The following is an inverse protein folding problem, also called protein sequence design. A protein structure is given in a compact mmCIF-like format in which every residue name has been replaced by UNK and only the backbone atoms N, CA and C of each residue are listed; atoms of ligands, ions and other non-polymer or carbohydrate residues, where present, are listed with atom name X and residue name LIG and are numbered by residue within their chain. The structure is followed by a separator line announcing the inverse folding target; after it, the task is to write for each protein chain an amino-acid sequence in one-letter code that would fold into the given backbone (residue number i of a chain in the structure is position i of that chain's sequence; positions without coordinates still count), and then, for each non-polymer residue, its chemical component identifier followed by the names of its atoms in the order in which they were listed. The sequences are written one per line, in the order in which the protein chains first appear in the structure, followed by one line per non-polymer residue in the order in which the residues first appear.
data_IF_281173319700
#
_entry.id   IF_281173319700
#
_cell.length_a   1.000
_cell.length_b   1.000
_cell.length_c   1.000
_cell.angle_alpha   90.00
_cell.angle_beta   90.00
_cell.angle_gamma   90.00
#
_symmetry.space_group_name_H-M   'P 1'
#
loop_
_entity.id
_entity.type
_entity.pdbx_description
1 polymer ?
#
# COMPACT_ATOMS: atom_id res chain seq x y z
N UNK A 1 7.29 -13.69 7.75
CA UNK A 1 5.81 -13.66 7.68
C UNK A 1 6.22 -15.03 6.73
N UNK A 2 5.33 -16.23 7.14
CA UNK A 2 4.83 -17.14 6.57
C UNK A 2 4.56 -17.19 5.13
N UNK A 3 3.56 -16.21 4.81
CA UNK A 3 2.17 -15.99 4.07
C UNK A 3 3.42 -15.50 2.72
N UNK A 4 4.05 -14.72 2.43
CA UNK A 4 4.48 -13.85 1.50
C UNK A 4 6.21 -14.13 1.52
N UNK A 5 6.70 -15.00 0.32
CA UNK A 5 8.02 -15.02 0.05
C UNK A 5 8.35 -13.37 -0.24
N UNK A 6 7.77 -12.40 -1.03
CA UNK A 6 8.93 -11.06 -0.95
C UNK A 6 9.02 -10.85 0.49
N UNK A 7 7.94 -10.63 1.08
CA UNK A 7 8.39 -9.85 2.53
C UNK A 7 9.73 -10.81 3.34
N UNK A 8 9.72 -12.05 3.22
CA UNK A 8 10.82 -13.14 3.81
C UNK A 8 12.33 -12.89 2.78
N UNK A 9 12.00 -12.70 1.55
CA UNK A 9 12.71 -12.23 0.51
C UNK A 9 14.08 -11.00 1.26
N UNK A 10 13.17 -9.65 1.41
CA UNK A 10 13.37 -8.50 1.83
C UNK A 10 14.34 -8.89 3.35
N UNK A 11 13.59 -9.42 4.41
CA UNK A 11 14.54 -9.87 5.64
C UNK A 11 15.49 -10.26 5.34
N UNK A 12 15.89 -11.33 4.41
CA UNK A 12 16.73 -11.66 4.34
C UNK A 12 17.90 -10.93 3.45
N UNK A 13 17.73 -10.08 2.70
CA UNK A 13 18.64 -9.07 1.98
C UNK A 13 18.80 -8.11 3.03
N UNK A 14 18.32 -7.61 4.19
CA UNK A 14 18.38 -6.88 5.68
C UNK A 14 19.81 -7.47 6.38
N UNK A 15 19.23 -9.00 6.63
CA UNK A 15 20.06 -9.58 7.63
C UNK A 15 21.48 -9.67 6.64
N UNK A 16 21.48 -10.27 5.45
CA UNK A 16 22.83 -10.18 4.90
C UNK A 16 24.08 -9.03 4.78
N UNK A 17 23.42 -7.72 4.47
CA UNK A 17 23.69 -5.90 4.19
C UNK A 17 24.08 -5.72 5.45
N UNK A 18 23.76 -6.20 6.88
CA UNK A 18 23.69 -6.05 7.92
C UNK A 18 24.67 -6.71 8.68
N UNK A 19 24.80 -8.02 8.21
CA UNK A 19 26.06 -8.80 8.38
C UNK A 19 27.53 -8.62 7.63
N UNK A 20 27.50 -8.17 6.70
CA UNK A 20 27.84 -7.92 6.16
C UNK A 20 29.16 -6.40 6.51
N UNK A 21 27.67 -5.59 6.84
CA UNK A 21 28.42 -4.16 7.62
C UNK A 21 29.61 -4.41 8.81
N UNK A 22 28.86 -5.63 9.52
CA UNK A 22 29.49 -5.75 10.86
C UNK A 22 30.71 -6.69 10.62
N UNK A 23 30.94 -7.67 9.32
CA UNK A 23 31.94 -8.10 9.26
C UNK A 23 32.74 -7.23 8.49
N UNK A 24 32.69 -6.19 7.40
CA UNK A 24 33.82 -5.52 6.36
C UNK A 24 33.73 -4.23 7.03
N UNK A 25 33.09 -3.24 7.76
CA UNK A 25 32.90 -1.83 7.74
C UNK A 25 31.68 -1.47 6.54
N UNK A 26 31.24 -2.74 5.54
CA UNK A 26 30.60 -1.82 4.42
C UNK A 26 29.23 -1.02 4.63
N UNK A 27 29.57 0.23 3.75
CA UNK A 27 28.40 1.47 4.40
C UNK A 27 26.88 1.48 3.50
N UNK A 28 26.26 0.58 4.65
CA UNK A 28 25.08 0.22 4.38
C UNK A 28 24.20 0.97 4.99
N UNK A 29 22.72 1.81 4.74
CA UNK A 29 21.45 2.09 5.45
C UNK A 29 20.17 1.41 4.77
N UNK A 30 19.57 1.02 5.80
CA UNK A 30 18.49 0.07 5.52
C UNK A 30 17.24 0.91 5.49
N UNK A 31 16.32 1.26 4.35
CA UNK A 31 15.35 2.07 4.78
C UNK A 31 14.16 1.33 4.37
N UNK A 32 13.17 1.70 5.53
CA UNK A 32 11.77 0.64 4.67
C UNK A 32 10.62 1.41 5.19
N UNK A 33 10.25 1.66 3.75
CA UNK A 33 8.67 2.23 3.38
C UNK A 33 7.58 1.59 3.88
N UNK A 34 6.64 2.20 4.59
CA UNK A 34 5.23 1.50 4.09
C UNK A 34 4.52 1.29 2.28
N UNK A 35 3.52 1.68 1.91
CA UNK A 35 2.92 2.24 0.85
C UNK A 35 3.07 3.58 0.17
N UNK A 36 4.21 3.40 -0.07
CA UNK A 36 5.07 4.95 -1.21
C UNK A 36 4.49 5.08 -2.16
N UNK A 37 3.91 6.21 -2.80
CA UNK A 37 3.20 5.86 -4.22
C UNK A 37 2.96 7.35 -4.39
N UNK A 38 2.91 8.06 -5.70
CA UNK A 38 2.74 8.94 -6.54
C UNK A 38 1.96 9.56 -7.88
N UNK A 39 1.63 10.52 -8.32
CA UNK A 39 0.62 10.43 -8.92
C UNK A 39 0.03 9.31 -9.92
N UNK A 40 1.19 8.72 -10.69
CA UNK A 40 1.23 7.07 -11.50
C UNK A 40 0.66 6.00 -10.87
N UNK A 41 0.74 5.93 -9.44
CA UNK A 41 0.53 4.84 -8.67
C UNK A 41 -0.32 5.30 -7.36
N UNK A 42 -1.22 4.17 -7.31
CA UNK A 42 -2.56 4.95 -6.37
C UNK A 42 -2.53 3.68 -5.51
N UNK A 43 -2.60 3.59 -4.38
CA UNK A 43 -2.43 2.73 -3.34
C UNK A 43 -4.33 1.92 -3.03
N UNK A 44 -4.55 1.05 -3.39
CA UNK A 44 -5.76 0.20 -2.76
C UNK A 44 -5.24 -1.27 -2.67
N UNK A 45 -6.38 -1.69 -1.48
CA UNK A 45 -5.84 -3.11 -0.64
C UNK A 45 -6.09 -4.24 -2.03
N UNK A 46 -6.79 -4.56 -2.62
CA UNK A 46 -6.84 -5.24 -3.73
C UNK A 46 -6.85 -4.97 -5.08
N UNK A 47 -6.37 -5.46 -6.24
CA UNK A 47 -6.14 -5.77 -7.63
C UNK A 47 -5.36 -6.76 -8.25
N UNK A 48 -5.65 -6.48 -10.04
CA UNK A 48 -5.44 -7.45 -10.45
C UNK A 48 -4.16 -6.84 -10.96
N UNK A 49 -4.21 -7.34 -12.61
CA UNK A 49 -3.03 -6.65 -13.06
C UNK A 49 -3.03 -5.10 -13.63
N UNK A 50 -4.01 -4.87 -14.10
CA UNK A 50 -4.44 -3.48 -14.44
C UNK A 50 -4.41 -2.25 -12.98
N UNK A 51 -3.95 -3.09 -11.93
CA UNK A 51 -3.69 -2.10 -10.50
C UNK A 51 -4.73 -1.42 -10.42
N UNK A 52 -4.51 -0.38 -9.61
CA UNK A 52 -5.80 0.68 -9.34
C UNK A 52 -6.96 1.36 -10.48
N UNK A 53 -6.36 1.33 -11.54
CA UNK A 53 -7.12 1.79 -12.52
C UNK A 53 -8.47 0.72 -12.17
N UNK A 54 -8.42 -0.80 -12.60
CA UNK A 54 -9.52 -1.50 -12.45
C UNK A 54 -10.78 -1.43 -11.31
N UNK A 55 -9.95 -0.88 -10.55
CA UNK A 55 -10.76 -0.59 -8.94
C UNK A 55 -11.50 0.74 -9.18
N UNK A 56 -10.81 1.94 -9.46
CA UNK A 56 -11.73 3.18 -10.20
C UNK A 56 -12.64 2.83 -11.15
N UNK A 57 -12.09 2.19 -12.23
CA UNK A 57 -13.21 2.30 -12.98
C UNK A 57 -14.81 1.20 -12.95
N UNK A 58 -14.01 -0.01 -11.45
CA UNK A 58 -15.14 -0.80 -11.07
C UNK A 58 -16.05 0.05 -10.22
N UNK A 59 -15.55 1.47 -9.63
CA UNK A 59 -16.39 2.28 -8.82
C UNK A 59 -17.31 3.29 -9.82
N UNK A 60 -16.39 3.92 -11.14
CA UNK A 60 -17.65 4.28 -11.77
C UNK A 60 -18.27 3.68 -12.36
N UNK A 61 -18.53 2.29 -12.44
CA UNK A 61 -19.26 1.43 -13.41
C UNK A 61 -20.61 1.57 -11.89
N UNK A 62 -20.30 2.08 -10.89
CA UNK A 62 -21.48 1.38 -9.53
C UNK A 62 -21.66 0.14 -9.38
N UNK A 63 -20.01 -0.42 -9.35
CA UNK A 63 -20.50 -2.09 -8.81
C UNK A 63 -20.05 -1.85 -7.66
N UNK A 64 -20.14 -3.51 -6.89
CA UNK A 64 -19.42 -2.96 -5.47
C UNK A 64 -17.86 -3.51 -5.69
N UNK A 65 -17.08 -2.79 -4.66
CA UNK A 65 -15.40 -3.51 -4.24
C UNK A 65 -15.23 -4.29 -3.95
N UNK A 66 -14.59 -5.55 -3.68
CA UNK A 66 -13.94 -6.25 -2.44
C UNK A 66 -13.28 -5.70 -1.35
N UNK A 67 -13.50 -5.84 -0.57
CA UNK A 67 -12.99 -5.30 0.37
C UNK A 67 -12.18 -6.30 1.63
N UNK A 68 -10.61 -6.60 1.69
CA UNK A 68 -10.68 -7.88 2.99
C UNK A 68 -10.94 -7.52 4.57
N UNK A 69 -11.86 -8.64 4.93
CA UNK A 69 -12.69 -8.63 6.08
C UNK A 69 -13.42 -7.27 6.60
N UNK A 70 -13.75 -6.40 7.13
CA UNK A 70 -14.35 -5.17 7.87
C UNK A 70 -13.69 -4.05 6.86
N UNK A 71 -12.31 -4.07 6.30
CA UNK A 71 -12.09 -2.81 5.92
C UNK A 71 -11.81 -2.13 7.13
N UNK A 72 -11.06 -2.21 8.12
CA UNK A 72 -10.50 -1.24 9.47
C UNK A 72 -9.82 -2.00 10.14
N UNK A 73 -8.38 -2.90 8.84
CA UNK A 73 -7.63 -2.62 9.60
C UNK A 73 -6.64 -1.95 8.72
N UNK A 74 -5.49 -0.99 9.61
CA UNK A 74 -4.79 0.23 10.02
C UNK A 74 -3.71 -0.12 8.85
N UNK A 75 -3.59 1.27 7.74
CA UNK A 75 -2.60 1.39 6.82
C UNK A 75 -1.69 2.79 6.97
N UNK A 76 -0.81 3.00 6.41
CA UNK A 76 0.10 3.78 6.24
C UNK A 76 0.81 4.46 4.67
N UNK A 77 -0.11 5.60 4.23
CA UNK A 77 0.48 5.97 2.68
C UNK A 77 1.36 6.63 2.78
N UNK A 78 2.26 6.88 1.84
CA UNK A 78 3.31 8.27 2.11
C UNK A 78 3.16 7.89 0.47
N UNK A 79 3.19 9.54 0.28
CA UNK A 79 3.48 10.20 -1.32
C UNK A 79 5.65 10.17 -1.41
N UNK A 80 5.55 10.22 -2.22
CA UNK A 80 6.87 9.52 -2.96
C UNK A 80 7.54 11.20 -2.49
N UNK A 81 7.45 12.22 -2.72
CA UNK A 81 7.60 13.46 -2.29
C UNK A 81 7.98 13.55 -0.91
N UNK A 82 7.11 13.57 0.43
CA UNK A 82 7.22 12.92 1.75
C UNK A 82 8.45 12.79 1.62
N UNK A 83 7.75 11.01 1.18
CA UNK A 83 9.20 10.18 1.36
C UNK A 83 10.62 10.59 0.97
N UNK A 84 10.64 11.57 0.14
CA UNK A 84 12.03 11.37 -0.28
C UNK A 84 13.00 12.56 0.53
N UNK A 85 12.44 13.41 1.30
CA UNK A 85 12.59 14.65 2.56
C UNK A 85 13.13 13.99 3.44
N UNK A 86 12.91 12.73 3.90
CA UNK A 86 14.01 12.34 4.87
C UNK A 86 15.27 10.92 4.17
N UNK A 87 14.29 10.72 2.98
CA UNK A 87 15.30 9.55 2.58
C UNK A 87 16.37 10.63 1.96
N UNK A 88 16.26 11.82 1.84
CA UNK A 88 17.41 12.68 1.01
C UNK A 88 18.46 13.10 2.48
N UNK A 89 17.82 13.27 3.56
CA UNK A 89 18.34 13.46 4.62
C UNK A 89 19.31 12.22 5.44
N UNK A 90 18.85 11.08 5.21
CA UNK A 90 19.89 9.83 5.05
C UNK A 90 21.16 9.84 4.01
N UNK A 91 21.52 9.97 2.93
CA UNK A 91 22.35 10.22 1.65
C UNK A 91 23.65 10.72 2.19
N UNK A 92 24.51 10.20 1.98
CA UNK A 92 25.70 10.52 3.07
C UNK A 92 26.03 10.58 4.67
N UNK A 93 24.88 10.72 5.60
CA UNK A 93 24.92 10.68 6.72
C UNK A 93 25.79 9.67 7.51
N UNK A 94 26.79 9.84 7.83
CA UNK A 94 27.75 9.16 8.65
C UNK A 94 27.14 8.15 9.70
N UNK A 95 26.13 9.03 10.53
CA UNK A 95 25.25 8.59 11.58
C UNK A 95 24.15 7.50 11.17
N UNK A 96 23.85 7.38 10.16
CA UNK A 96 22.42 6.23 9.36
C UNK A 96 23.59 4.90 9.02
N UNK A 97 24.96 4.97 8.81
CA UNK A 97 25.37 3.46 8.26
C UNK A 97 25.22 2.40 9.60
N UNK A 98 24.90 1.44 9.06
CA UNK A 98 24.89 0.23 9.80
C UNK A 98 23.18 0.62 10.24
N UNK A 99 22.34 1.29 10.22
CA UNK A 99 21.03 1.43 10.63
C UNK A 99 19.66 1.43 10.01
N UNK A 100 18.70 0.72 10.61
CA UNK A 100 17.35 0.89 9.75
C UNK A 100 16.73 1.81 10.44
N UNK A 101 15.84 2.20 9.51
CA UNK A 101 14.54 3.66 9.31
C UNK A 101 13.19 3.23 8.65
N UNK A 102 12.42 3.56 9.37
CA UNK A 102 11.24 3.61 8.85
C UNK A 102 11.27 4.72 8.06
N UNK A 103 10.39 5.03 7.27
CA UNK A 103 10.21 6.56 6.64
C UNK A 103 8.58 6.29 6.21
N UNK A 104 7.79 6.97 6.64
CA UNK A 104 6.39 7.01 6.17
C UNK A 104 5.75 7.88 6.77
N UNK A 105 4.41 8.49 6.42
CA UNK A 105 3.70 9.41 6.63
C UNK A 105 3.24 8.99 8.32
N UNK A 106 2.82 10.37 8.62
CA UNK A 106 2.10 10.09 10.18
C UNK A 106 0.49 9.51 10.20
N UNK A 107 -0.02 10.10 9.17
CA UNK A 107 -1.26 9.25 9.07
C UNK A 107 -1.31 8.11 8.75
N UNK A 108 -2.58 7.66 9.90
CA UNK A 108 -3.13 6.29 9.59
C UNK A 108 -4.46 6.19 9.48
N UNK A 109 -4.65 5.58 8.46
CA UNK A 109 -6.15 5.22 7.75
C UNK A 109 -6.13 3.92 7.58
N UNK A 110 -7.82 3.20 7.53
CA UNK A 110 -8.48 2.51 7.35
C UNK A 110 -8.72 2.58 5.72
N UNK A 111 -8.44 0.93 5.18
CA UNK A 111 -8.96 0.79 3.78
C UNK A 111 -10.66 1.27 3.26
N UNK A 112 -11.44 1.29 4.44
CA UNK A 112 -12.66 1.83 4.31
C UNK A 112 -12.28 3.51 4.25
N UNK A 113 -11.83 3.83 4.98
CA UNK A 113 -11.02 5.22 4.67
C UNK A 113 -10.34 5.59 3.11
N UNK A 114 -9.78 4.76 2.73
CA UNK A 114 -9.30 5.12 1.82
C UNK A 114 -10.06 4.99 0.33
N UNK A 115 -11.15 3.93 0.46
CA UNK A 115 -12.01 3.62 -0.35
C UNK A 115 -13.23 4.83 -0.48
N UNK A 116 -13.48 5.53 0.60
CA UNK A 116 -14.15 6.25 0.82
C UNK A 116 -13.78 7.53 0.40
N UNK A 117 -12.40 7.61 0.43
CA UNK A 117 -11.36 8.89 -0.18
C UNK A 117 -11.74 9.27 -1.47
N UNK A 118 -11.43 7.61 -2.46
CA UNK A 118 -11.50 7.29 -3.18
C UNK A 118 -13.04 7.96 -4.32
N UNK A 119 -14.08 7.03 -3.48
CA UNK A 119 -15.36 7.19 -3.82
C UNK A 119 -16.06 8.71 -3.80
N UNK A 120 -15.22 10.21 -2.64
CA UNK A 120 -15.50 11.04 -3.05
C UNK A 120 -14.79 12.05 -3.95
N UNK A 121 -13.60 11.34 -4.17
CA UNK A 121 -12.71 12.06 -5.05
C UNK A 121 -13.79 11.85 -6.98
N UNK A 122 -14.23 11.01 -7.00
CA UNK A 122 -14.64 10.10 -8.01
C UNK A 122 -16.35 10.83 -8.42
N UNK A 123 -16.64 11.25 -7.30
CA UNK A 123 -18.21 11.87 -7.22
C UNK A 123 -18.65 10.36 -7.05
N UNK A 124 -18.85 9.25 -6.43
CA UNK A 124 -19.67 7.43 -6.67
C UNK A 124 -20.11 7.46 -5.55
N UNK A 125 -20.99 6.86 -5.12
CA UNK A 125 -20.85 5.94 -3.97
C UNK A 125 -20.02 5.17 -3.91
N UNK A 126 -19.21 5.08 -2.16
CA UNK A 126 -18.71 3.55 -2.33
C UNK A 126 -19.87 2.38 -1.36
N UNK A 127 -19.18 1.17 -2.54
CA UNK A 127 -20.07 0.24 -2.46
C UNK A 127 -19.35 -1.22 -2.27
N UNK A 128 -18.69 -0.96 -0.93
CA UNK A 128 -18.05 -2.64 -0.06
C UNK A 128 -18.76 -3.60 -0.47
N UNK A 129 -17.48 -4.71 -0.92
CA UNK A 129 -18.28 -5.90 -0.60
C UNK A 129 -16.86 -6.26 0.43
N UNK A 130 -17.45 -6.78 1.43
CA UNK A 130 -16.49 -7.27 2.86
C UNK A 130 -16.42 -9.00 2.22
N UNK A 131 -15.11 -9.45 2.49
CA UNK A 131 -14.90 -10.47 2.46
C UNK A 131 -13.49 -11.00 3.38
N UNK A 132 -13.61 -12.13 3.93
CA UNK A 132 -12.85 -12.71 4.31
C UNK A 132 -11.35 -12.77 4.03
N UNK A 133 -10.52 -12.29 4.43
CA UNK A 133 -9.14 -12.85 3.82
C UNK A 133 -8.49 -14.09 3.81
N UNK A 134 -9.22 -15.19 4.15
CA UNK A 134 -8.57 -16.51 3.65
C UNK A 134 -9.32 -17.24 2.37
N UNK A 135 -10.48 -16.15 2.16
CA UNK A 135 -11.32 -16.75 1.17
C UNK A 135 -10.30 -15.84 -0.06
N UNK A 136 -9.94 -14.82 0.02
CA UNK A 136 -9.62 -13.95 -1.04
C UNK A 136 -7.98 -15.11 -1.39
N UNK A 137 -7.58 -15.31 -0.29
CA UNK A 137 -6.48 -16.30 -0.61
C UNK A 137 -6.03 -17.74 -1.05
N UNK A 138 -7.80 -18.12 -1.08
CA UNK A 138 -7.80 -19.02 -1.89
C UNK A 138 -7.96 -18.90 -3.58
N UNK A 139 -7.80 -17.81 -3.99
CA UNK A 139 -8.00 -17.07 -5.33
C UNK A 139 -6.75 -17.77 -6.39
N UNK A 140 -7.22 -18.73 -7.02
CA UNK A 140 -6.54 -19.61 -7.65
C UNK A 140 -5.38 -18.53 -9.42
N UNK A 141 -6.58 -17.19 -9.64
CA UNK A 141 -6.02 -16.25 -9.97
C UNK A 141 -4.92 -14.77 -9.97
N UNK A 142 -5.12 -14.73 -8.28
CA UNK A 142 -4.02 -13.95 -7.87
C UNK A 142 -4.02 -14.23 -6.48
N UNK A 143 -2.39 -14.25 -6.39
CA UNK A 143 -1.48 -14.48 -5.01
C UNK A 143 -2.16 -13.47 -3.93
N UNK A 144 -3.30 -13.67 -2.96
CA UNK A 144 -3.56 -12.84 -2.01
C UNK A 144 -3.28 -13.67 -0.97
N UNK A 145 -2.07 -14.94 -0.72
CA UNK A 145 -1.64 -15.06 0.17
C UNK A 145 -0.81 -14.22 1.23
N UNK A 146 0.38 -13.54 0.15
CA UNK A 146 1.17 -12.38 0.96
C UNK A 146 0.53 -10.88 1.05
N UNK A 147 -0.01 -10.68 -0.28
CA UNK A 147 -0.39 -9.05 0.34
C UNK A 147 -1.70 -9.22 0.69
N UNK A 148 -2.84 -10.05 0.97
CA UNK A 148 -3.94 -9.47 2.15
C UNK A 148 -3.28 -10.07 3.19
N UNK A 149 -3.30 -11.76 3.48
CA UNK A 149 -3.15 -12.61 4.64
C UNK A 149 -2.02 -12.04 5.31
N UNK A 150 -0.55 -11.82 4.67
CA UNK A 150 0.56 -12.09 4.87
C UNK A 150 0.78 -9.98 5.44
N UNK A 151 -0.06 -9.26 5.05
CA UNK A 151 0.18 -7.94 4.89
C UNK A 151 -1.21 -7.30 5.08
N UNK A 152 -1.97 -7.04 3.90
CA UNK A 152 -2.98 -5.76 4.61
C UNK A 152 -3.98 -5.84 4.92
N UNK A 153 -4.44 -7.08 5.29
CA UNK A 153 -5.52 -7.34 6.44
C UNK A 153 -5.21 -7.64 8.31
N UNK A 154 -4.19 -6.83 8.28
CA UNK A 154 -3.37 -6.92 9.46
C UNK A 154 -2.99 -5.32 9.61
N UNK A 155 -3.34 -4.88 10.65
CA UNK A 155 -2.79 -3.61 11.19
C UNK A 155 -1.52 -3.16 11.30
N UNK A 156 -0.77 -2.21 10.84
CA UNK A 156 0.34 -1.44 10.97
C UNK A 156 0.46 -0.09 11.02
N UNK A 157 1.12 0.69 12.21
CA UNK A 157 1.88 1.90 12.23
C UNK A 157 3.36 1.92 12.63
N UNK A 158 3.97 2.87 11.96
CA UNK A 158 5.45 2.99 12.52
C UNK A 158 5.59 4.15 12.99
N UNK A 159 6.89 4.32 13.74
CA UNK A 159 7.84 5.45 14.42
C UNK A 159 8.64 6.10 13.81
N UNK A 160 8.42 7.15 12.81
CA UNK A 160 9.77 8.15 12.74
C UNK A 160 10.75 8.72 13.25
N UNK A 161 10.19 8.86 15.05
CA UNK A 161 11.23 9.30 15.38
C UNK A 161 12.59 9.09 15.12
N UNK A 162 13.11 7.62 15.02
CA UNK A 162 14.93 7.64 14.96
C UNK A 162 15.10 8.53 13.38
N UNK A 163 14.37 8.51 12.48
CA UNK A 163 14.89 9.07 11.02
C UNK A 163 14.49 10.84 11.47
N UNK A 164 13.95 10.77 12.01
CA UNK A 164 14.01 12.21 12.52
C UNK A 164 14.83 12.95 13.06
N UNK A 165 15.32 12.00 14.23
CA UNK A 165 16.54 12.21 15.04
C UNK A 165 17.71 12.14 14.38
N UNK A 166 17.77 11.01 13.73
CA UNK A 166 19.43 10.75 12.75
C UNK A 166 19.56 12.14 11.23
N UNK A 167 18.54 12.54 11.27
CA UNK A 167 18.28 13.36 9.69
C UNK A 167 18.58 14.99 10.43
N UNK A 168 18.19 15.25 11.62
CA UNK A 168 18.17 16.52 12.22
C UNK A 168 16.82 17.02 11.57
N UNK A 169 16.11 16.63 10.70
CA UNK A 169 14.81 17.27 10.16
C UNK A 169 13.42 16.80 11.22
N UNK A 170 13.19 18.05 11.41
CA UNK A 170 11.78 17.73 12.41
C UNK A 170 10.77 17.31 11.92
N UNK A 171 9.30 17.12 12.36
CA UNK A 171 8.40 16.53 12.01
C UNK A 171 7.85 18.04 10.78
N UNK A 172 7.61 16.88 9.69
CA UNK A 172 7.07 17.35 8.17
C UNK A 172 5.55 17.19 8.26
N UNK A 173 5.01 18.22 7.96
CA UNK A 173 3.73 18.07 7.17
C UNK A 173 3.48 17.11 6.08
N UNK A 174 3.05 16.08 6.34
CA UNK A 174 2.60 14.64 5.30
C UNK A 174 1.51 15.10 4.55
N UNK A 175 1.57 14.95 3.02
CA UNK A 175 0.64 14.91 2.66
C UNK A 175 -0.74 14.31 2.88
N UNK A 176 -1.93 14.23 3.27
CA UNK A 176 -2.91 13.23 3.57
C UNK A 176 -3.01 12.69 2.34
N UNK A 177 -3.76 11.02 2.43
CA UNK A 177 -3.78 10.65 1.58
C UNK A 177 -5.39 10.99 0.72
N UNK A 178 -6.07 11.29 0.72
CA UNK A 178 -7.15 12.20 0.58
C UNK A 178 -6.43 13.07 -0.55
N UNK A 179 -5.58 14.32 -0.48
CA UNK A 179 -5.24 15.33 -1.23
C UNK A 179 -3.78 14.24 -2.45
N UNK A 180 -3.39 13.70 -1.61
CA UNK A 180 -2.46 12.51 -2.89
C UNK A 180 -3.27 11.83 -3.70
N UNK A 181 -4.22 11.39 -3.26
CA UNK A 181 -4.90 10.43 -3.63
C UNK A 181 -6.14 11.22 -5.37
N UNK A 182 -6.55 12.00 -4.96
CA UNK A 182 -7.22 13.48 -5.49
C UNK A 182 -5.76 13.52 -6.88
N UNK A 183 -4.44 13.86 -6.74
CA UNK A 183 -3.76 14.00 -7.67
C UNK A 183 -3.64 12.88 -8.33
N UNK A 184 -3.26 11.40 -8.27
CA UNK A 184 -3.37 10.41 -8.63
C UNK A 184 -4.51 9.98 -9.67
N UNK A 185 -5.74 10.06 -9.33
CA UNK A 185 -6.83 10.17 -10.03
C UNK A 185 -7.65 11.09 -10.96
N UNK A 186 -6.72 12.23 -10.61
CA UNK A 186 -6.82 13.35 -12.15
C UNK A 186 -5.45 12.65 -13.18
N UNK A 187 -4.36 12.23 -12.67
CA UNK A 187 -3.82 11.97 -13.25
C UNK A 187 -4.19 10.79 -14.19
N UNK A 188 -4.46 9.42 -13.67
CA UNK A 188 -5.06 8.09 -14.65
C UNK A 188 -6.44 8.97 -15.50
N UNK A 189 -7.74 10.09 -14.74
CA UNK A 189 -8.55 10.33 -15.96
C UNK A 189 -7.82 10.76 -17.15
N UNK A 190 -7.34 11.56 -16.67
CA UNK A 190 -6.27 12.48 -18.03
C UNK A 190 -5.30 11.62 -18.84
N UNK A 191 -5.03 10.41 -18.15
CA UNK A 191 -3.80 9.89 -19.03
C UNK A 191 -4.36 8.44 -19.56
N UNK A 192 -4.64 8.47 -20.80
CA UNK A 192 -5.52 7.32 -21.45
C UNK A 192 -4.56 5.89 -21.46
N UNK A 193 -3.20 6.26 -21.39
CA UNK A 193 -2.24 5.07 -21.22
C UNK A 193 -2.17 4.35 -19.85
N UNK A 194 -2.41 4.89 -19.06
CA UNK A 194 -2.76 4.92 -17.44
C UNK A 194 -3.93 3.61 -17.33
N UNK A 195 -4.96 3.60 -18.42
CA UNK A 195 -6.15 3.29 -17.99
C UNK A 195 -6.61 2.04 -18.43
N UNK A 196 -5.36 0.71 -18.07
CA UNK A 196 -5.47 -0.26 -18.43
C UNK A 196 -6.60 -1.22 -17.98
N UNK A 197 -7.51 -1.84 -18.90
CA UNK A 197 -8.54 -2.81 -18.84
C UNK A 197 -8.21 -3.98 -18.37
N UNK A 198 -8.88 -4.46 -17.07
CA UNK A 198 -8.52 -5.70 -16.47
C UNK A 198 -10.24 -6.80 -16.50
N UNK A 199 -10.38 -7.21 -17.91
CA UNK A 199 -11.71 -8.15 -17.50
C UNK A 199 -11.82 -9.38 -16.78
N UNK A 200 -10.74 -9.77 -16.08
CA UNK A 200 -10.41 -11.01 -15.73
C UNK A 200 -10.55 -10.74 -14.00
N UNK A 201 -10.08 -9.58 -14.14
CA UNK A 201 -10.12 -8.67 -12.35
C UNK A 201 -11.57 -8.70 -12.14
N UNK A 202 -12.28 -7.69 -13.58
CA UNK A 202 -13.80 -7.61 -13.15
C UNK A 202 -14.29 -8.90 -12.75
N UNK A 203 -14.23 -9.96 -13.46
CA UNK A 203 -15.01 -11.32 -13.65
C UNK A 203 -14.61 -11.85 -12.62
N UNK A 204 -13.61 -11.55 -11.41
CA UNK A 204 -12.96 -11.77 -10.17
C UNK A 204 -13.63 -11.37 -9.28
N UNK A 205 -14.28 -10.13 -9.38
CA UNK A 205 -14.63 -9.23 -8.32
C UNK A 205 -16.28 -9.40 -8.32
N UNK A 206 -17.20 -9.50 -9.45
CA UNK A 206 -18.25 -10.30 -9.58
C UNK A 206 -18.57 -11.90 -9.45
N UNK A 207 -17.21 -12.90 -9.17
CA UNK A 207 -17.37 -14.15 -8.84
C UNK A 207 -17.42 -13.93 -7.32
N UNK A 208 -16.45 -12.88 -6.26
CA UNK A 208 -16.49 -12.55 -4.95
C UNK A 208 -17.30 -12.11 -4.44
N UNK A 209 -18.49 -11.52 -5.30
CA UNK A 209 -19.65 -10.84 -4.84
C UNK A 209 -20.87 -11.89 -4.78
N UNK A 210 -20.74 -12.93 -5.92
CA UNK A 210 -21.67 -13.89 -5.36
C UNK A 210 -21.67 -14.55 -4.51
N UNK A 211 -19.85 -15.00 -4.46
CA UNK A 211 -19.69 -16.37 -3.40
C UNK A 211 -20.15 -15.16 -2.12
N UNK A 212 -20.07 -14.14 -1.25
CA UNK A 212 -20.23 -13.23 -0.84
C UNK A 212 -21.79 -13.45 0.06
N UNK A 213 -22.71 -13.26 -1.18
CA UNK A 213 -24.23 -13.61 -1.01
C UNK A 213 -24.34 -14.48 -1.24
N UNK A 214 -23.83 -15.37 -1.09
CA UNK A 214 -24.54 -16.83 -0.91
C UNK A 214 -24.30 -17.54 0.59
N UNK A 215 -23.31 -16.75 1.25
CA UNK A 215 -22.79 -17.15 2.59
C UNK A 215 -23.39 -16.25 3.75
N UNK A 216 -24.47 -15.57 3.22
CA UNK A 216 -25.54 -14.70 3.74
C UNK A 216 -26.44 -16.01 4.61
N UNK A 217 -26.69 -15.90 5.65
CA UNK A 217 -27.55 -16.91 6.27
C UNK A 217 -28.60 -16.48 6.86
#
# INVERSE_FOLDING_TARGET
NPYWLYSRNKAACEELLLAEHARTGFPVTIVRPSHTYCERSLPVQIHGAGGAWAVLERMMQGKRVPVACDGESLWVMTTAEDFAVYFCGLLGNHAAIGEAFHITSDETITWNQVYRALADILGVDYRPCYVPAWLLAQSRLYDFNGSILGDKANSVIFDNSKVRRVTGIGRIDFTPYAVGARRSVEYFLSHPDMQRPDPDFQAFCDHVEDVAAGMML
#
